data_IF_187156012414
#
_entry.id   IF_187156012414
#
_cell.length_a   1.000
_cell.length_b   1.000
_cell.length_c   1.000
_cell.angle_alpha   90.00
_cell.angle_beta   90.00
_cell.angle_gamma   90.00
#
_symmetry.space_group_name_H-M   'P 1'
#
loop_
_entity.id
_entity.type
_entity.pdbx_description
1 polymer ?
#
# COMPACT_ATOMS: atom_id res chain seq x y z
N UNK A 1 14.24 4.55 -19.57
CA UNK A 1 13.90 3.47 -19.92
C UNK A 1 12.53 3.53 -20.20
N UNK A 2 11.59 4.12 -20.91
CA UNK A 2 10.01 3.61 -20.84
C UNK A 2 9.96 2.75 -20.17
N UNK A 3 8.87 2.70 -19.34
CA UNK A 3 7.92 1.54 -18.59
C UNK A 3 6.96 1.28 -18.97
N UNK A 4 6.98 -0.19 -19.29
CA UNK A 4 6.18 -0.67 -19.91
C UNK A 4 4.77 -0.51 -19.72
N UNK A 5 3.44 -0.43 -20.39
CA UNK A 5 2.31 -0.23 -19.80
C UNK A 5 1.59 -1.40 -20.48
N UNK A 6 0.75 -2.15 -19.08
CA UNK A 6 0.14 -3.48 -19.43
C UNK A 6 -1.54 -3.12 -19.94
N UNK A 7 -2.22 -3.90 -20.14
CA UNK A 7 -3.69 -4.04 -20.17
C UNK A 7 -4.58 -4.74 -18.65
N UNK A 8 -5.34 -4.32 -18.48
CA UNK A 8 -5.92 -5.16 -17.48
C UNK A 8 -6.26 -6.61 -17.53
N UNK A 9 -6.41 -6.81 -18.87
CA UNK A 9 -6.77 -8.05 -19.18
C UNK A 9 -5.21 -8.53 -18.96
N UNK A 10 -4.12 -8.53 -19.62
CA UNK A 10 -2.50 -8.87 -19.61
C UNK A 10 -2.26 -9.07 -17.69
N UNK A 11 -2.62 -7.46 -17.14
CA UNK A 11 -1.87 -8.15 -15.80
C UNK A 11 -3.08 -9.08 -14.78
N UNK A 12 -4.11 -8.76 -15.02
CA UNK A 12 -5.78 -9.81 -14.49
C UNK A 12 -5.11 -11.59 -14.55
N UNK A 13 -4.96 -11.88 -16.16
CA UNK A 13 -4.42 -13.65 -16.90
C UNK A 13 -2.78 -13.96 -15.57
N UNK A 14 -1.77 -12.52 -16.02
CA UNK A 14 -0.25 -13.23 -15.30
C UNK A 14 -0.43 -12.94 -13.86
N UNK A 15 -1.60 -12.29 -12.99
CA UNK A 15 -1.65 -12.27 -11.61
C UNK A 15 -2.53 -14.00 -11.65
N UNK A 16 -3.31 -14.05 -12.63
CA UNK A 16 -4.23 -15.53 -11.87
C UNK A 16 -3.03 -16.55 -11.77
N UNK A 17 -2.14 -16.89 -12.84
CA UNK A 17 -1.27 -17.28 -12.96
C UNK A 17 -0.34 -17.42 -11.69
N UNK A 18 -0.11 -16.49 -11.03
CA UNK A 18 0.95 -16.34 -9.58
C UNK A 18 0.23 -16.72 -8.86
N UNK A 19 -1.49 -16.46 -8.32
CA UNK A 19 -1.77 -16.81 -7.64
C UNK A 19 -2.60 -18.35 -7.60
N UNK A 20 -2.32 -19.18 -8.89
CA UNK A 20 -2.47 -20.51 -9.02
C UNK A 20 -3.87 -20.81 -9.56
N UNK A 21 -4.70 -19.73 -10.35
CA UNK A 21 -6.36 -19.64 -10.24
C UNK A 21 -6.91 -18.96 -9.79
N UNK A 22 -6.44 -18.41 -8.09
CA UNK A 22 -7.25 -17.95 -7.13
C UNK A 22 -7.65 -16.28 -7.93
N UNK A 23 -9.19 -16.30 -8.66
CA UNK A 23 -9.85 -15.29 -9.27
C UNK A 23 -9.76 -13.82 -8.38
N UNK A 24 -10.35 -14.27 -7.05
CA UNK A 24 -10.58 -13.46 -6.24
C UNK A 24 -9.19 -12.75 -6.10
N UNK A 25 -8.46 -13.01 -5.39
CA UNK A 25 -6.84 -13.10 -4.94
C UNK A 25 -6.35 -11.72 -6.37
N UNK A 26 -6.86 -12.38 -7.50
CA UNK A 26 -5.81 -11.67 -8.97
C UNK A 26 -6.86 -10.41 -8.89
N UNK A 27 -7.85 -10.47 -8.83
CA UNK A 27 -8.51 -9.19 -9.28
C UNK A 27 -8.69 -8.20 -8.41
N UNK A 28 -8.34 -8.73 -6.87
CA UNK A 28 -8.18 -7.90 -5.64
C UNK A 28 -6.57 -7.39 -5.98
N UNK A 29 -5.64 -7.86 -5.81
CA UNK A 29 -4.46 -7.22 -6.53
C UNK A 29 -4.06 -6.40 -7.67
N UNK A 30 -4.94 -7.21 -8.88
CA UNK A 30 -4.43 -5.77 -9.93
C UNK A 30 -5.43 -4.45 -9.33
N UNK A 31 -6.54 -4.71 -9.07
CA UNK A 31 -7.61 -3.32 -8.72
C UNK A 31 -6.83 -2.34 -7.99
N UNK A 32 -6.12 -3.26 -6.81
CA UNK A 32 -5.81 -2.42 -5.60
C UNK A 32 -4.80 -1.95 -5.61
N UNK A 33 -3.31 -2.46 -5.78
CA UNK A 33 -2.21 -3.07 -5.37
C UNK A 33 -1.17 -2.91 -6.38
N UNK A 34 -1.73 -3.34 -7.95
CA UNK A 34 -0.48 -2.86 -8.80
C UNK A 34 -0.41 -1.41 -9.23
N UNK A 35 0.69 -1.20 -9.33
CA UNK A 35 1.23 0.23 -9.49
C UNK A 35 0.64 0.81 -10.87
N UNK A 36 -0.16 2.29 -10.52
CA UNK A 36 -0.55 3.03 -11.53
C UNK A 36 -0.51 4.41 -11.65
N UNK A 37 -0.62 4.90 -12.51
CA UNK A 37 -0.62 6.42 -13.10
C UNK A 37 -1.46 6.85 -12.58
N UNK A 38 -1.79 8.33 -12.50
CA UNK A 38 -3.31 9.34 -12.60
C UNK A 38 -4.00 9.04 -13.51
N UNK A 39 -3.84 8.75 -14.99
CA UNK A 39 -4.55 8.18 -15.62
C UNK A 39 -4.80 6.52 -15.92
N UNK A 40 -4.43 5.80 -14.90
CA UNK A 40 -4.91 4.66 -14.91
C UNK A 40 -3.92 3.72 -15.65
N UNK A 41 -2.69 3.83 -15.96
CA UNK A 41 -1.75 3.11 -17.24
C UNK A 41 -1.69 1.94 -15.74
N UNK A 42 -1.73 0.67 -16.34
CA UNK A 42 -0.48 -0.23 -15.50
C UNK A 42 0.41 -0.26 -15.50
N UNK A 43 2.03 -0.42 -14.53
CA UNK A 43 3.19 -0.67 -15.03
C UNK A 43 3.87 -2.35 -14.32
N UNK A 44 2.81 -2.86 -13.96
CA UNK A 44 3.13 -4.12 -13.14
C UNK A 44 1.98 -5.03 -13.70
N UNK A 45 2.82 -5.88 -13.94
CA UNK A 45 1.74 -7.17 -14.35
C UNK A 45 1.41 -8.45 -13.74
N UNK A 46 2.50 -8.28 -12.52
CA UNK A 46 2.16 -9.34 -11.75
C UNK A 46 2.52 -9.26 -10.43
N UNK A 47 1.84 -9.88 -8.95
CA UNK A 47 2.67 -9.30 -7.92
C UNK A 47 3.89 -9.97 -7.47
N UNK A 48 4.62 -10.57 -9.07
CA UNK A 48 6.35 -10.54 -9.21
C UNK A 48 6.87 -9.33 -9.34
N UNK A 49 6.21 -8.30 -10.01
CA UNK A 49 6.66 -7.42 -10.33
C UNK A 49 6.32 -6.59 -9.21
N UNK A 50 5.74 -6.63 -8.54
CA UNK A 50 5.37 -5.89 -7.01
C UNK A 50 6.35 -5.88 -6.09
N UNK A 51 7.22 -7.20 -5.90
CA UNK A 51 7.74 -7.98 -5.19
C UNK A 51 9.24 -7.41 -5.50
N UNK A 52 9.29 -7.63 -6.85
CA UNK A 52 10.73 -6.91 -7.33
C UNK A 52 11.02 -5.61 -6.98
N UNK A 53 9.85 -4.42 -7.03
CA UNK A 53 9.84 -3.35 -6.90
C UNK A 53 9.83 -3.02 -5.98
N UNK A 54 9.79 -3.39 -4.44
CA UNK A 54 9.77 -3.43 -3.28
C UNK A 54 11.25 -3.76 -2.86
N UNK A 55 11.57 -5.23 -3.28
CA UNK A 55 13.14 -5.82 -3.01
C UNK A 55 14.05 -4.28 -3.38
N UNK A 56 13.74 -4.02 -4.64
CA UNK A 56 14.83 -3.45 -4.72
C UNK A 56 15.12 -2.02 -4.25
N UNK A 57 13.72 -1.27 -3.84
CA UNK A 57 13.73 -0.14 -2.96
C UNK A 57 14.24 -0.47 -2.07
N UNK A 58 14.03 -1.50 -1.21
CA UNK A 58 14.54 -1.61 0.57
C UNK A 58 16.20 -1.94 -0.04
N UNK A 59 17.02 -2.68 -0.84
CA UNK A 59 18.26 -2.52 -1.60
C UNK A 59 18.91 -1.52 -1.38
N UNK A 60 18.08 -0.43 -1.62
CA UNK A 60 18.62 0.93 -1.68
C UNK A 60 19.27 0.98 -1.01
N UNK A 61 17.96 1.42 0.27
CA UNK A 61 18.00 1.79 1.38
C UNK A 61 18.73 1.00 2.22
N UNK A 62 19.44 -0.46 2.11
CA UNK A 62 19.85 -1.14 2.47
C UNK A 62 21.85 -1.19 2.46
N UNK A 63 21.88 -0.65 1.69
CA UNK A 63 23.48 -0.54 0.93
C UNK A 63 23.81 0.00 1.89
N UNK A 64 23.25 1.14 2.33
CA UNK A 64 23.97 2.03 3.64
C UNK A 64 24.59 1.49 4.73
N UNK A 65 24.32 0.47 4.87
CA UNK A 65 24.26 -0.56 6.45
C UNK A 65 25.68 -1.71 5.92
N UNK A 66 26.39 -1.86 7.12
CA UNK A 66 27.41 -3.04 6.63
C UNK A 66 26.69 -4.40 6.77
N UNK A 67 26.89 -5.50 5.98
CA UNK A 67 26.05 -6.61 5.94
C UNK A 67 24.90 -6.65 5.30
N UNK A 68 24.49 -5.58 4.35
CA UNK A 68 23.04 -5.11 3.51
C UNK A 68 23.05 -6.50 2.84
N UNK A 69 21.40 -6.70 2.48
CA UNK A 69 20.54 -7.56 2.21
C UNK A 69 20.41 -7.43 0.52
N UNK A 70 20.78 -8.23 -0.40
CA UNK A 70 20.27 -7.87 -1.81
C UNK A 70 19.35 -7.74 -2.10
N UNK A 71 18.93 -7.45 -3.14
CA UNK A 71 17.42 -7.01 -3.39
C UNK A 71 16.95 -8.83 -4.12
N UNK A 72 17.74 -9.63 -4.69
CA UNK A 72 17.48 -11.19 -4.46
C UNK A 72 16.74 -11.58 -3.24
N UNK A 73 18.19 -11.93 -1.97
CA UNK A 73 16.94 -12.55 -0.53
C UNK A 73 15.99 -11.49 -0.55
N UNK A 74 15.73 -10.38 -0.75
CA UNK A 74 14.48 -9.48 -0.17
C UNK A 74 13.41 -9.94 -0.84
N UNK A 75 13.82 -10.28 -2.50
CA UNK A 75 12.53 -10.82 -2.87
C UNK A 75 12.05 -12.23 -2.51
N UNK A 76 13.34 -13.32 -2.40
CA UNK A 76 13.09 -14.19 -1.65
C UNK A 76 12.50 -14.45 -0.59
N UNK A 77 11.78 -13.27 0.68
CA UNK A 77 11.56 -13.05 1.69
C UNK A 77 10.09 -13.01 1.16
N UNK A 78 10.15 -11.98 0.47
CA UNK A 78 8.35 -11.72 -0.09
C UNK A 78 7.76 -12.33 -0.91
N UNK A 79 8.81 -13.36 -1.91
CA UNK A 79 7.53 -13.88 -2.95
C UNK A 79 6.74 -14.85 -2.36
N UNK A 80 5.61 -14.99 -3.19
CA UNK A 80 4.47 -15.87 -2.65
C UNK A 80 3.75 -15.58 -1.19
N UNK A 81 4.08 -14.48 -1.03
CA UNK A 81 3.66 -13.90 0.34
C UNK A 81 4.37 -14.87 1.60
N UNK A 82 5.40 -15.73 1.61
CA UNK A 82 5.93 -16.79 2.17
C UNK A 82 6.62 -16.36 3.54
N UNK A 83 7.20 -15.49 3.89
CA UNK A 83 7.92 -14.83 4.78
C UNK A 83 7.65 -13.28 5.36
N UNK A 84 7.63 -12.68 4.40
CA UNK A 84 7.15 -11.66 4.72
C UNK A 84 5.85 -11.11 3.77
N UNK A 85 4.60 -10.73 4.35
CA UNK A 85 3.65 -10.14 3.95
C UNK A 85 3.48 -8.66 4.56
N UNK A 86 3.67 -7.94 3.54
CA UNK A 86 3.78 -6.02 3.51
C UNK A 86 1.74 -6.11 3.49
N UNK A 87 1.53 -4.67 4.47
CA UNK A 87 0.64 -4.02 4.46
C UNK A 87 0.12 -3.28 3.32
N UNK A 88 -1.18 -3.22 3.02
CA UNK A 88 -1.12 -2.76 1.59
C UNK A 88 -0.64 -0.91 1.54
N UNK A 89 -0.48 -0.13 2.01
CA UNK A 89 0.19 0.72 2.45
C UNK A 89 1.75 0.95 1.48
N UNK A 90 2.61 -0.04 2.08
CA UNK A 90 3.71 -0.78 1.67
C UNK A 90 3.46 -1.50 0.39
N UNK A 91 2.73 -2.40 0.10
CA UNK A 91 2.50 -3.23 -1.26
C UNK A 91 2.55 -2.02 -2.26
N UNK A 92 1.36 -0.87 -1.94
CA UNK A 92 1.52 0.18 -2.89
C UNK A 92 2.08 1.06 -3.09
N UNK A 93 3.16 1.76 -2.00
CA UNK A 93 4.18 2.60 -1.91
C UNK A 93 5.34 2.62 -1.71
N UNK A 94 6.28 1.45 -1.62
CA UNK A 94 7.63 1.35 -1.81
C UNK A 94 7.89 1.11 -3.27
N UNK A 95 8.89 2.31 -3.17
CA UNK A 95 9.22 2.39 -4.69
C UNK A 95 8.13 3.14 -6.04
N UNK A 96 6.80 3.25 -5.46
CA UNK A 96 5.73 3.90 -6.47
C UNK A 96 6.07 5.58 -6.86
N UNK A 97 6.79 5.56 -8.12
CA UNK A 97 7.23 6.87 -8.45
C UNK A 97 5.65 7.66 -8.99
N UNK A 98 4.74 7.15 -8.96
CA UNK A 98 3.83 8.15 -9.68
C UNK A 98 2.87 8.71 -8.79
N UNK A 99 2.52 7.88 -7.50
CA UNK A 99 1.98 8.42 -6.17
C UNK A 99 2.20 8.53 -5.17
N UNK A 100 2.20 9.61 -4.13
CA UNK A 100 2.92 9.61 -2.89
C UNK A 100 1.79 8.74 -2.55
N UNK A 101 2.55 8.00 -1.39
CA UNK A 101 1.09 7.16 -0.37
C UNK A 101 2.38 7.48 0.87
N UNK A 102 1.61 7.09 2.14
CA UNK A 102 1.93 6.40 2.82
C UNK A 102 2.05 4.95 3.26
N UNK A 103 3.21 4.94 4.11
CA UNK A 103 4.05 3.38 4.03
C UNK A 103 3.39 2.92 5.34
N UNK A 104 2.52 3.60 6.30
CA UNK A 104 1.56 3.22 7.11
C UNK A 104 0.08 2.98 7.05
N UNK A 105 -0.54 1.60 7.20
CA UNK A 105 -1.68 1.68 6.98
C UNK A 105 -3.09 2.29 8.02
N UNK A 106 -2.68 2.40 9.06
CA UNK A 106 -3.19 2.97 10.25
C UNK A 106 -2.65 4.06 11.32
N UNK A 107 -3.67 4.50 11.50
CA UNK A 107 -3.29 5.89 12.24
C UNK A 107 -4.23 6.26 13.03
N UNK A 108 -4.04 7.03 14.41
CA UNK A 108 -4.31 6.89 15.67
C UNK A 108 -4.07 8.74 15.35
N UNK A 109 -5.86 9.44 15.29
CA UNK A 109 -6.10 10.64 15.29
C UNK A 109 -6.89 11.27 15.94
N UNK A 110 -6.63 12.04 16.97
CA UNK A 110 -7.18 12.74 18.34
C UNK A 110 -7.96 14.08 18.27
N UNK A 111 -7.90 14.50 19.40
CA UNK A 111 -8.28 15.61 20.02
C UNK A 111 -7.41 16.50 20.55
N UNK A 112 -6.66 17.51 20.13
CA UNK A 112 -5.65 18.45 21.30
C UNK A 112 -6.90 19.34 22.20
N UNK A 113 -6.42 19.30 23.56
CA UNK A 113 -7.77 20.13 24.18
C UNK A 113 -9.34 20.04 24.53
N UNK A 114 -10.13 20.37 24.12
CA UNK A 114 -11.67 20.43 24.49
C UNK A 114 -12.14 19.72 23.19
N UNK A 115 -12.19 18.38 23.64
CA UNK A 115 -12.93 17.39 22.55
C UNK A 115 -14.09 17.79 22.28
N UNK A 116 -15.17 18.10 23.24
CA UNK A 116 -16.35 18.27 23.00
C UNK A 116 -16.76 19.31 21.81
N UNK A 117 -16.14 19.37 20.57
CA UNK A 117 -16.60 20.86 20.49
C UNK A 117 -16.71 20.90 19.05
N UNK A 118 -17.43 21.60 18.35
CA UNK A 118 -17.82 21.52 16.15
C UNK A 118 -16.51 21.90 16.00
N UNK A 119 -15.53 22.62 16.47
CA UNK A 119 -14.39 22.73 15.53
C UNK A 119 -13.39 21.67 15.83
N UNK A 120 -13.56 21.04 17.01
CA UNK A 120 -12.25 19.56 17.03
C UNK A 120 -13.28 18.67 15.84
N UNK A 121 -14.19 18.63 16.52
CA UNK A 121 -14.82 17.61 14.86
C UNK A 121 -14.22 17.51 13.75
N UNK A 122 -14.64 18.91 13.08
CA UNK A 122 -14.18 18.93 11.64
C UNK A 122 -12.77 19.35 11.75
N UNK A 123 -11.73 19.31 12.46
CA UNK A 123 -10.34 18.91 12.28
C UNK A 123 -9.84 17.88 12.17
N UNK A 124 -10.64 16.85 13.22
CA UNK A 124 -10.81 15.43 12.97
C UNK A 124 -10.88 15.11 11.63
N UNK A 125 -12.09 15.46 11.14
CA UNK A 125 -12.55 15.01 10.06
C UNK A 125 -11.18 15.68 8.63
N UNK A 126 -10.98 16.60 9.06
CA UNK A 126 -9.91 17.47 7.85
C UNK A 126 -8.84 16.24 8.06
N UNK A 127 -8.15 15.76 9.14
CA UNK A 127 -6.69 14.92 9.35
C UNK A 127 -7.23 13.64 8.55
N UNK A 128 -8.59 13.10 8.74
CA UNK A 128 -9.06 11.91 8.38
C UNK A 128 -8.56 12.47 6.89
N UNK A 129 -9.31 12.84 6.09
CA UNK A 129 -9.25 13.08 4.80
C UNK A 129 -7.93 13.30 4.31
N UNK A 130 -6.98 14.05 4.80
CA UNK A 130 -5.62 13.81 4.12
C UNK A 130 -4.93 12.63 4.40
N UNK A 131 -4.90 11.98 5.53
CA UNK A 131 -4.68 10.45 5.68
C UNK A 131 -5.11 9.61 4.81
N UNK A 132 -6.58 9.60 4.66
CA UNK A 132 -7.47 8.56 3.87
C UNK A 132 -6.88 8.93 1.93
N UNK A 133 -6.36 9.95 1.94
CA UNK A 133 -6.39 10.46 0.28
C UNK A 133 -4.94 9.97 0.24
N UNK A 134 -3.61 9.89 1.26
CA UNK A 134 -2.34 8.81 1.21
C UNK A 134 -2.71 7.36 1.47
N UNK A 135 -3.74 6.68 1.06
CA UNK A 135 -4.06 5.83 1.71
C UNK A 135 -4.03 5.32 3.06
N UNK A 136 -3.60 5.90 3.96
CA UNK A 136 -3.54 5.81 5.05
C UNK A 136 -5.18 5.64 5.68
N UNK A 137 -5.19 4.29 6.87
CA UNK A 137 -6.50 4.09 7.17
C UNK A 137 -6.52 5.14 8.69
N UNK A 138 -7.67 5.86 8.74
CA UNK A 138 -8.00 6.54 9.95
C UNK A 138 -9.83 6.50 10.14
N UNK A 139 -10.31 6.05 10.98
CA UNK A 139 -11.43 5.72 12.43
C UNK A 139 -12.11 7.22 12.76
N UNK A 140 -12.87 7.60 12.72
CA UNK A 140 -13.29 9.17 13.42
C UNK A 140 -14.52 8.25 14.13
N UNK A 141 -14.98 8.71 15.50
CA UNK A 141 -16.07 8.22 16.06
C UNK A 141 -16.78 9.80 16.68
N UNK A 142 -18.29 9.80 16.57
CA UNK A 142 -18.82 10.83 16.94
C UNK A 142 -19.19 11.08 18.44
N UNK A 143 -18.72 10.12 19.04
CA UNK A 143 -18.79 9.72 20.68
C UNK A 143 -18.12 8.98 21.02
N UNK A 144 -17.71 9.72 22.34
CA UNK A 144 -16.14 9.31 22.75
C UNK A 144 -16.84 8.14 24.05
N UNK A 145 -17.44 7.97 23.90
CA UNK A 145 -18.00 7.11 25.55
C UNK A 145 -19.47 5.48 24.04
N UNK A 146 -18.25 4.42 24.31
CA UNK A 146 -19.18 3.68 23.84
C UNK A 146 -20.36 2.94 25.51
N UNK A 147 -21.09 3.19 24.96
CA UNK A 147 -22.32 2.68 25.31
C UNK A 147 -22.11 1.56 26.35
N UNK A 148 -21.78 1.10 27.74
CA UNK A 148 -21.28 0.86 28.47
C UNK A 148 -23.01 0.02 29.08
N UNK A 149 -23.36 -1.39 28.42
CA UNK A 149 -24.09 -2.29 28.54
C UNK A 149 -24.05 -3.01 30.22
#
# INVERSE_FOLDING_TARGET
>A
MEKQIYSYDEAYEESLRYFQGDELAARVWVNKYAVKDSFGNIYEKSPEDMHWRIANEVARVESKYPNALTAKELYDLLDHFKYIVPQGSPMTGIGNDYQVASLSNCFVIGVDGAADSYGAIIKIDEEQVQLMKRRGGAVSYTHLTLPTI
#
